data_IF_342705189095
#
_entry.id   IF_342705189095
#
_cell.length_a   1.000
_cell.length_b   1.000
_cell.length_c   1.000
_cell.angle_alpha   90.00
_cell.angle_beta   90.00
_cell.angle_gamma   90.00
#
_symmetry.space_group_name_H-M   'P 1'
#
loop_
_entity.id
_entity.type
_entity.pdbx_description
1 polymer ?
#
# COMPACT_ATOMS: atom_id res chain seq x y z
N UNK A 1 -9.97 -15.07 11.41
CA UNK A 1 -9.87 -14.64 12.04
C UNK A 1 -8.73 -13.78 13.30
N UNK A 2 -7.78 -14.85 12.92
CA UNK A 2 -6.79 -14.69 13.89
C UNK A 2 -5.95 -13.43 13.26
N UNK A 3 -5.89 -13.14 11.70
CA UNK A 3 -5.25 -12.51 11.10
C UNK A 3 -5.88 -11.11 10.95
N UNK A 4 -7.18 -10.49 11.91
CA UNK A 4 -7.06 -9.50 12.28
C UNK A 4 -7.02 -8.80 13.68
N UNK A 5 -6.89 -9.82 14.40
CA UNK A 5 -6.36 -9.74 15.91
C UNK A 5 -4.98 -8.57 16.13
N UNK A 6 -4.96 -7.40 15.80
CA UNK A 6 -3.98 -6.25 15.53
C UNK A 6 -3.62 -6.35 17.54
N UNK A 7 -2.92 -6.70 17.82
CA UNK A 7 -2.15 -6.19 19.34
C UNK A 7 -2.53 -4.61 19.86
N UNK A 8 -2.94 -4.77 20.82
CA UNK A 8 -3.46 -3.80 21.10
C UNK A 8 -4.75 -3.00 20.94
N UNK A 9 -4.91 -3.36 20.13
CA UNK A 9 -6.88 -3.03 19.55
C UNK A 9 -7.74 -4.48 19.67
N UNK A 10 -7.35 -5.50 19.04
CA UNK A 10 -7.98 -6.60 19.80
C UNK A 10 -7.56 -7.94 20.48
N UNK A 11 -8.14 -8.15 20.83
CA UNK A 11 -7.90 -9.76 21.80
C UNK A 11 -6.95 -10.47 20.76
N UNK A 12 -6.17 -11.40 21.21
CA UNK A 12 -5.88 -12.52 20.46
C UNK A 12 -6.66 -13.81 20.19
N UNK A 13 -6.58 -14.67 19.24
CA UNK A 13 -7.70 -15.61 18.85
C UNK A 13 -7.47 -16.67 19.84
N UNK A 14 -8.34 -17.11 20.38
CA UNK A 14 -7.69 -18.40 21.65
C UNK A 14 -8.12 -20.00 20.77
N UNK A 15 -7.16 -20.70 20.91
CA UNK A 15 -7.28 -22.45 19.89
C UNK A 15 -7.17 -23.22 21.61
N UNK A 16 -8.87 -23.39 21.87
CA UNK A 16 -8.85 -24.33 23.27
C UNK A 16 -8.20 -25.53 23.11
N UNK A 17 -7.57 -26.40 23.71
CA UNK A 17 -7.23 -27.73 23.53
C UNK A 17 -6.78 -28.26 22.41
N UNK A 18 -5.94 -27.17 21.85
CA UNK A 18 -5.10 -27.69 20.74
C UNK A 18 -3.95 -28.52 21.18
N UNK A 19 -3.58 -28.46 22.60
CA UNK A 19 -2.52 -29.06 22.73
C UNK A 19 -2.28 -29.84 24.47
N UNK A 20 -2.18 -30.37 25.09
CA UNK A 20 -1.96 -31.03 26.08
C UNK A 20 -0.87 -30.10 26.78
N UNK A 21 -1.38 -29.36 27.94
CA UNK A 21 -0.52 -28.34 28.53
C UNK A 21 -0.17 -27.02 27.77
N UNK A 22 -0.74 -26.89 26.94
CA UNK A 22 -0.31 -25.85 26.18
C UNK A 22 -1.31 -25.23 26.03
N UNK A 23 -1.81 -23.26 26.23
CA UNK A 23 -2.50 -22.17 26.03
C UNK A 23 -2.05 -21.69 24.39
N UNK A 24 -3.02 -21.90 23.68
CA UNK A 24 -2.78 -21.56 22.11
C UNK A 24 -3.34 -19.93 21.60
N UNK A 25 -2.33 -19.16 21.49
CA UNK A 25 -3.23 -17.39 21.34
C UNK A 25 -2.12 -17.12 20.05
N UNK A 26 -3.42 -16.68 18.93
CA UNK A 26 -2.97 -16.34 17.67
C UNK A 26 -3.31 -14.69 17.45
N UNK A 27 -2.48 -14.49 16.91
CA UNK A 27 -2.42 -12.52 16.86
C UNK A 27 -2.25 -12.58 15.15
N UNK A 28 -2.22 -11.01 14.74
CA UNK A 28 -2.27 -10.84 13.71
C UNK A 28 -0.98 -10.97 13.11
N UNK A 29 -0.98 -11.48 11.90
CA UNK A 29 0.07 -12.37 11.19
C UNK A 29 0.92 -10.88 10.43
N UNK A 30 0.12 -9.63 10.82
CA UNK A 30 1.21 -8.45 9.95
C UNK A 30 2.11 -7.53 10.95
N UNK A 31 2.07 -8.45 11.76
CA UNK A 31 3.44 -7.91 12.85
C UNK A 31 4.81 -9.26 12.99
N UNK A 32 4.47 -9.93 11.80
CA UNK A 32 5.24 -10.68 11.30
C UNK A 32 5.67 -10.60 10.11
N UNK A 33 5.01 -10.62 9.35
CA UNK A 33 5.53 -10.70 7.55
C UNK A 33 3.62 -10.24 7.10
N UNK A 34 3.93 -8.91 7.30
CA UNK A 34 2.66 -7.93 6.82
C UNK A 34 2.72 -7.85 5.08
N UNK A 35 3.50 -8.76 4.25
CA UNK A 35 3.71 -8.33 3.32
C UNK A 35 2.94 -10.02 2.77
N UNK A 36 3.23 -11.25 3.78
CA UNK A 36 2.66 -12.35 3.18
C UNK A 36 4.03 -12.93 2.52
N UNK A 37 5.17 -12.75 2.37
CA UNK A 37 6.17 -13.26 1.66
C UNK A 37 7.10 -14.34 2.34
N UNK A 38 6.94 -14.99 3.51
CA UNK A 38 7.88 -16.08 3.93
C UNK A 38 6.99 -17.16 3.61
N UNK A 39 5.76 -17.50 3.42
CA UNK A 39 5.30 -18.66 3.15
C UNK A 39 5.65 -18.71 1.46
N UNK A 40 5.35 -17.64 0.96
CA UNK A 40 5.70 -17.91 -0.72
C UNK A 40 7.34 -18.36 -0.93
N UNK A 41 8.48 -17.53 0.06
CA UNK A 41 9.66 -18.26 -0.39
C UNK A 41 9.82 -19.92 0.25
N UNK A 42 8.66 -19.96 1.48
CA UNK A 42 9.48 -21.11 1.93
C UNK A 42 8.65 -22.54 0.69
N UNK A 43 8.03 -21.78 -0.28
CA UNK A 43 7.36 -22.68 -1.05
C UNK A 43 8.18 -23.01 -2.34
N UNK A 44 9.36 -22.40 -2.49
CA UNK A 44 10.54 -21.95 -3.13
C UNK A 44 9.72 -21.09 -4.61
N UNK A 45 8.98 -19.88 -4.01
CA UNK A 45 8.26 -19.40 -5.43
C UNK A 45 9.82 -18.59 -5.38
N UNK A 46 9.73 -18.21 -7.20
CA UNK A 46 10.80 -17.91 -7.82
C UNK A 46 10.65 -17.01 -8.29
N UNK A 47 9.10 -16.48 -8.76
CA UNK A 47 9.02 -15.40 -9.19
C UNK A 47 8.16 -14.40 -8.32
N UNK A 48 8.12 -13.68 -7.67
CA UNK A 48 7.61 -12.95 -6.29
C UNK A 48 6.69 -11.27 -6.74
N UNK A 49 5.50 -11.39 -6.76
CA UNK A 49 4.58 -10.16 -7.33
C UNK A 49 4.10 -9.73 -6.02
N UNK A 50 4.55 -8.32 -5.45
CA UNK A 50 3.92 -7.83 -4.38
C UNK A 50 3.25 -6.42 -4.23
N UNK A 51 2.07 -6.81 -3.97
CA UNK A 51 1.31 -5.51 -4.29
C UNK A 51 0.71 -5.27 -2.95
N UNK A 52 1.57 -3.71 -2.08
CA UNK A 52 1.80 -3.50 -0.50
C UNK A 52 0.37 -2.21 -0.82
N UNK A 53 -0.63 -2.31 -0.42
CA UNK A 53 -1.40 -1.42 0.18
C UNK A 53 -1.21 -1.01 1.19
N UNK A 54 -0.41 -1.05 2.40
CA UNK A 54 -0.58 -0.60 3.55
C UNK A 54 -0.26 0.87 3.62
N UNK A 55 -0.79 1.60 4.80
CA UNK A 55 -0.61 3.28 5.65
C UNK A 55 1.28 3.14 5.30
N UNK A 56 1.91 3.70 4.80
CA UNK A 56 3.31 4.31 5.59
C UNK A 56 3.51 5.18 6.17
N UNK A 57 4.27 5.30 7.09
CA UNK A 57 4.63 6.10 8.31
C UNK A 57 4.89 7.61 7.91
N UNK A 58 3.75 8.23 8.12
CA UNK A 58 3.54 9.24 8.07
C UNK A 58 4.65 10.38 9.49
N UNK A 59 4.72 11.88 7.93
CA UNK A 59 5.01 13.18 9.32
C UNK A 59 3.69 13.59 10.03
N UNK A 60 3.92 13.52 11.38
CA UNK A 60 3.22 13.56 11.95
C UNK A 60 3.41 14.91 12.99
N UNK A 61 2.50 15.45 13.71
CA UNK A 61 2.94 16.61 15.19
C UNK A 61 3.37 15.79 15.93
N UNK A 62 4.48 16.55 16.59
CA UNK A 62 4.87 16.20 18.21
C UNK A 62 3.37 15.77 18.98
N UNK A 63 3.37 14.59 19.53
CA UNK A 63 2.00 14.58 20.77
C UNK A 63 2.26 15.49 21.63
N UNK A 64 1.12 15.61 22.85
CA UNK A 64 1.08 16.45 24.29
C UNK A 64 2.72 15.63 24.78
N UNK A 65 3.17 16.35 25.49
CA UNK A 65 4.31 15.73 26.62
C UNK A 65 3.81 15.15 27.29
N UNK A 66 4.85 14.00 28.15
CA UNK A 66 4.08 13.75 29.40
C UNK A 66 2.92 12.64 29.51
N UNK A 67 2.57 12.37 30.32
CA UNK A 67 1.80 11.04 30.51
C UNK A 67 0.04 11.31 29.93
N UNK A 68 0.01 12.76 29.35
CA UNK A 68 -0.94 12.82 28.53
C UNK A 68 -1.08 12.38 27.08
N UNK A 69 -0.01 12.31 26.59
CA UNK A 69 0.77 11.74 24.92
C UNK A 69 0.85 10.63 25.24
N UNK A 70 1.05 9.72 26.71
CA UNK A 70 1.62 7.94 26.35
C UNK A 70 1.33 6.90 25.54
N UNK A 71 0.17 7.22 25.04
CA UNK A 71 -0.46 6.52 23.96
C UNK A 71 -0.37 6.44 22.42
N UNK A 72 -0.12 8.18 22.92
CA UNK A 72 -0.11 8.90 20.90
C UNK A 72 1.57 8.22 21.04
N UNK A 73 2.81 8.21 21.76
CA UNK A 73 3.89 8.02 21.89
C UNK A 73 4.03 6.27 21.54
N UNK A 74 2.92 5.64 22.26
CA UNK A 74 2.95 4.09 22.28
C UNK A 74 2.85 3.70 20.83
N UNK A 75 1.66 4.50 20.24
CA UNK A 75 1.13 4.39 19.10
C UNK A 75 1.87 4.62 17.90
N UNK A 76 2.69 5.57 17.76
CA UNK A 76 4.12 6.30 17.27
C UNK A 76 5.17 4.91 16.85
N UNK A 77 5.40 4.49 17.86
CA UNK A 77 6.52 3.47 18.47
C UNK A 77 6.27 2.39 17.87
N UNK A 78 4.74 1.79 17.75
CA UNK A 78 4.48 0.46 16.66
C UNK A 78 4.30 0.88 15.51
N UNK A 79 3.92 2.07 14.91
CA UNK A 79 3.74 2.86 13.52
C UNK A 79 5.34 2.73 12.92
N UNK A 80 6.57 3.43 13.50
CA UNK A 80 7.75 2.94 13.30
C UNK A 80 7.87 1.49 13.26
N UNK A 81 8.02 0.67 14.77
CA UNK A 81 8.46 -0.80 14.46
C UNK A 81 7.71 -1.90 13.03
N UNK A 82 6.54 -0.79 12.90
CA UNK A 82 6.41 -1.88 11.54
C UNK A 82 6.45 -1.61 10.17
N UNK A 83 6.77 0.07 10.21
CA UNK A 83 7.51 0.22 8.91
C UNK A 83 8.55 -0.59 8.96
N UNK A 84 9.59 -0.66 9.91
CA UNK A 84 10.63 -1.31 9.81
C UNK A 84 10.49 -3.16 9.50
N UNK A 85 9.69 -3.08 9.82
CA UNK A 85 9.16 -4.80 9.55
C UNK A 85 9.05 -4.86 7.92
N UNK A 86 7.88 -3.84 7.94
CA UNK A 86 7.53 -4.09 6.34
C UNK A 86 9.18 -3.65 5.28
N UNK A 87 10.12 -2.60 5.81
CA UNK A 87 11.27 -2.23 4.75
C UNK A 87 11.86 -3.30 5.08
N UNK A 88 12.14 -3.79 6.01
CA UNK A 88 13.46 -5.60 6.17
C UNK A 88 12.83 -6.37 5.18
N UNK A 89 11.04 -6.82 5.44
CA UNK A 89 10.49 -7.88 3.99
C UNK A 89 10.91 -7.24 2.72
N UNK A 90 10.84 -6.10 2.39
CA UNK A 90 11.19 -5.44 0.76
C UNK A 90 12.42 -5.92 0.94
N UNK A 91 13.84 -5.53 1.91
CA UNK A 91 14.88 -5.31 1.87
C UNK A 91 15.55 -6.92 1.05
N UNK A 92 15.02 -8.00 1.85
CA UNK A 92 15.19 -9.37 1.63
C UNK A 92 14.81 -9.88 0.14
N UNK A 93 13.46 -9.22 -0.13
CA UNK A 93 13.03 -9.70 -1.48
C UNK A 93 14.13 -9.13 -2.65
N UNK A 94 14.48 -8.01 -2.32
CA UNK A 94 15.33 -7.40 -2.98
C UNK A 94 16.68 -7.63 -3.28
N UNK A 95 16.99 -7.89 -2.08
CA UNK A 95 18.61 -8.85 -1.92
C UNK A 95 18.55 -10.05 -2.25
N UNK A 96 17.44 -11.32 -2.35
CA UNK A 96 17.38 -12.35 -3.16
C UNK A 96 17.31 -12.31 -4.83
N UNK A 97 16.81 -11.32 -4.91
CA UNK A 97 16.63 -10.96 -6.83
C UNK A 97 18.12 -10.23 -7.09
N UNK A 98 18.70 -9.48 -5.98
CA UNK A 98 20.19 -9.05 -6.73
C UNK A 98 21.03 -10.51 -6.22
N UNK A 99 20.61 -11.43 -5.60
CA UNK A 99 21.90 -12.47 -5.66
C UNK A 99 20.93 -13.78 -6.17
N UNK A 100 20.15 -13.68 -7.42
CA UNK A 100 19.71 -14.81 -8.22
C UNK A 100 18.86 -15.76 -7.04
N UNK A 101 18.42 -15.45 -6.20
CA UNK A 101 17.58 -16.67 -6.12
C UNK A 101 16.58 -16.28 -5.86
N UNK A 102 15.74 -14.88 -6.52
CA UNK A 102 14.77 -14.79 -7.15
C UNK A 102 14.56 -14.74 -8.69
N UNK A 103 14.20 -15.19 -9.65
CA UNK A 103 14.33 -14.74 -10.54
C UNK A 103 14.06 -13.72 -11.35
N UNK A 104 12.70 -13.33 -10.82
CA UNK A 104 11.45 -12.01 -11.00
C UNK A 104 10.95 -11.55 -9.50
N UNK A 105 10.97 -10.08 -9.36
CA UNK A 105 10.95 -9.31 -8.69
C UNK A 105 9.80 -8.24 -8.89
N UNK A 106 8.61 -8.27 -8.62
CA UNK A 106 7.72 -6.82 -9.03
C UNK A 106 6.86 -6.69 -7.40
N UNK A 107 7.41 -4.93 -7.45
CA UNK A 107 6.77 -4.71 -6.20
C UNK A 107 6.25 -3.22 -6.11
N UNK A 108 4.77 -3.46 -6.01
CA UNK A 108 4.37 -2.39 -6.15
C UNK A 108 3.71 -1.63 -4.83
N UNK A 109 3.49 -0.36 -4.69
CA UNK A 109 2.65 0.19 -3.15
C UNK A 109 2.28 1.63 -4.22
N UNK A 110 0.82 1.84 -2.94
CA UNK A 110 0.18 2.86 -3.66
C UNK A 110 0.24 4.62 -3.74
N UNK A 111 1.96 4.65 -2.81
CA UNK A 111 2.30 5.88 -2.70
C UNK A 111 3.58 6.02 -3.95
N UNK A 112 3.80 4.68 -4.69
CA UNK A 112 5.40 4.76 -5.58
C UNK A 112 4.72 6.05 -6.72
N UNK A 113 5.77 6.98 -6.54
CA UNK A 113 5.79 8.52 -7.50
C UNK A 113 5.14 9.48 -7.02
N UNK A 114 4.35 9.09 -6.39
CA UNK A 114 3.36 10.78 -5.40
C UNK A 114 4.65 11.08 -4.43
N UNK A 115 4.24 12.65 -4.80
CA UNK A 115 5.30 13.97 -4.25
C UNK A 115 5.36 14.25 -2.96
N UNK A 116 6.11 14.07 -2.17
CA UNK A 116 6.09 14.08 -0.47
C UNK A 116 5.68 15.68 -0.62
N UNK A 117 5.46 16.25 1.05
CA UNK A 117 5.06 17.85 0.74
C UNK A 117 6.34 17.66 1.81
N UNK A 118 7.09 19.09 1.46
CA UNK A 118 8.39 19.26 1.87
C UNK A 118 7.89 20.16 3.20
N UNK A 119 8.73 19.98 4.37
CA UNK A 119 9.08 20.72 5.01
C UNK A 119 10.13 21.93 5.41
N UNK A 120 9.89 22.99 5.05
CA UNK A 120 11.23 23.70 4.86
C UNK A 120 11.98 23.82 6.65
N UNK A 121 13.27 23.70 7.09
CA UNK A 121 13.43 23.96 7.77
C UNK A 121 14.17 25.38 8.01
N UNK A 122 13.42 26.25 9.16
CA UNK A 122 13.39 27.50 9.38
C UNK A 122 14.75 28.33 9.17
N UNK A 123 15.77 27.28 9.44
CA UNK A 123 17.29 27.96 9.23
C UNK A 123 17.56 28.35 7.61
N UNK A 124 17.11 26.99 6.82
CA UNK A 124 16.99 27.30 4.99
C UNK A 124 16.67 28.30 4.69
N UNK A 125 18.09 29.39 3.97
CA UNK A 125 17.66 29.89 3.00
C UNK A 125 17.32 29.84 1.14
N UNK A 126 17.79 28.31 1.42
CA UNK A 126 17.22 28.04 -0.12
C UNK A 126 15.98 28.11 -0.48
N UNK A 127 15.52 29.18 -1.17
CA UNK A 127 13.99 28.54 -2.41
C UNK A 127 13.77 27.68 -2.63
N UNK A 128 13.02 26.66 -2.61
CA UNK A 128 12.64 25.91 -3.54
C UNK A 128 11.35 25.70 -4.58
N UNK A 129 11.72 25.65 -5.60
CA UNK A 129 9.99 25.40 -6.42
C UNK A 129 9.72 23.84 -6.51
N UNK A 130 8.42 23.71 -5.65
CA UNK A 130 8.27 22.53 -5.81
C UNK A 130 7.46 21.96 -6.87
N UNK A 131 8.40 21.29 -8.03
CA UNK A 131 7.66 20.76 -9.33
C UNK A 131 6.51 19.69 -9.54
N UNK A 132 5.29 20.12 -9.09
CA UNK A 132 4.41 18.74 -9.36
C UNK A 132 3.95 17.91 -10.74
N UNK A 133 4.30 17.27 -11.18
CA UNK A 133 3.63 16.79 -12.50
C UNK A 133 2.10 16.48 -12.10
N UNK A 134 1.61 16.18 -12.77
CA UNK A 134 -0.24 16.00 -12.83
C UNK A 134 -0.05 14.30 -12.34
N UNK A 135 0.83 13.80 -12.85
CA UNK A 135 0.09 12.36 -13.57
C UNK A 135 2.05 11.71 -12.30
N UNK A 136 1.24 10.43 -12.10
CA UNK A 136 2.46 9.29 -11.65
C UNK A 136 3.69 8.78 -12.76
N UNK A 137 4.94 8.24 -12.98
CA UNK A 137 5.47 7.29 -13.78
C UNK A 137 4.84 6.45 -14.24
N UNK A 138 3.68 5.54 -13.74
CA UNK A 138 2.33 4.71 -14.07
C UNK A 138 1.57 5.77 -14.85
N UNK A 139 1.49 6.61 -14.96
CA UNK A 139 0.89 7.68 -15.89
C UNK A 139 -1.16 7.84 -15.23
N UNK A 140 -0.99 7.70 -13.97
CA UNK A 140 -1.79 7.88 -13.25
C UNK A 140 -2.06 9.42 -12.98
N UNK A 141 -3.27 10.29 -12.18
CA UNK A 141 -3.39 11.31 -11.74
C UNK A 141 -2.73 11.12 -10.15
N UNK A 142 -1.83 11.86 -10.02
CA UNK A 142 -1.26 11.98 -8.38
C UNK A 142 -2.60 12.27 -7.19
N UNK A 143 -3.64 13.21 -7.36
CA UNK A 143 -4.57 13.20 -6.81
C UNK A 143 -5.38 12.33 -6.38
N UNK A 144 -6.04 11.12 -7.71
CA UNK A 144 -7.20 10.22 -7.73
C UNK A 144 -5.87 9.15 -6.91
N UNK A 145 -4.84 8.48 -7.11
CA UNK A 145 -3.63 7.94 -6.30
C UNK A 145 -3.69 7.98 -5.06
N UNK A 146 -3.05 9.37 -4.77
CA UNK A 146 -3.10 10.36 -3.17
C UNK A 146 -4.90 9.65 -2.52
N UNK A 147 -6.04 9.35 -2.97
CA UNK A 147 -6.91 9.32 -2.95
C UNK A 147 -7.19 7.88 -2.11
N UNK A 148 -6.46 7.20 -2.79
CA UNK A 148 -6.69 5.79 -3.00
C UNK A 148 -5.42 5.31 -1.91
N UNK A 149 -4.47 5.84 -1.62
CA UNK A 149 -3.76 5.52 -1.01
C UNK A 149 -3.78 5.73 0.49
N UNK A 150 -4.99 6.69 0.58
CA UNK A 150 -5.37 6.98 1.77
C UNK A 150 -6.90 6.58 1.75
N UNK A 151 -7.52 5.43 1.37
CA UNK A 151 -8.67 5.19 1.45
C UNK A 151 -8.48 3.76 2.34
N UNK A 152 -9.58 3.91 3.35
CA UNK A 152 -9.64 2.66 4.65
C UNK A 152 -9.40 1.29 3.35
N UNK A 153 -9.16 0.45 4.32
CA UNK A 153 -8.59 -1.00 4.02
C UNK A 153 -9.23 -1.93 4.84
N UNK A 154 -9.86 -1.19 6.02
CA UNK A 154 -10.17 -2.17 7.57
C UNK A 154 -11.71 -2.44 7.63
N UNK A 155 -12.43 -1.67 7.01
CA UNK A 155 -14.16 -1.69 6.57
C UNK A 155 -14.53 -2.22 5.28
N UNK A 156 -15.01 -3.74 5.28
CA UNK A 156 -14.98 -4.46 4.58
C UNK A 156 -16.12 -4.42 3.24
N UNK A 157 -16.42 -3.30 3.54
CA UNK A 157 -17.19 -2.60 1.80
C UNK A 157 -16.60 -1.25 0.66
N UNK A 158 -16.13 -1.79 0.02
CA UNK A 158 -16.06 -1.01 -0.88
C UNK A 158 -17.08 -0.63 -1.94
N UNK A 159 -17.35 0.65 -2.21
CA UNK A 159 -18.67 1.16 -2.94
C UNK A 159 -18.50 1.11 -4.56
N UNK A 160 -19.05 1.15 -5.38
CA UNK A 160 -18.43 0.44 -6.86
C UNK A 160 -17.75 1.47 -7.29
N UNK A 161 -17.67 2.85 -7.31
CA UNK A 161 -16.47 3.92 -7.57
C UNK A 161 -15.52 3.62 -7.22
N UNK A 162 -15.26 3.45 -5.82
CA UNK A 162 -14.10 2.92 -5.30
C UNK A 162 -13.40 1.72 -5.37
N UNK A 163 -13.96 0.69 -5.71
CA UNK A 163 -13.65 -0.59 -6.37
C UNK A 163 -13.06 -0.24 -7.45
N UNK A 164 -13.87 0.38 -8.29
CA UNK A 164 -13.50 0.14 -9.95
C UNK A 164 -11.83 1.25 -9.88
N UNK A 165 -11.88 2.17 -8.90
CA UNK A 165 -10.49 3.26 -8.62
C UNK A 165 -9.59 2.19 -8.14
N UNK A 166 -9.71 1.53 -7.34
CA UNK A 166 -8.99 0.58 -7.23
C UNK A 166 -7.93 -0.36 -7.85
N UNK A 167 -9.20 -0.98 -8.47
CA UNK A 167 -8.76 -1.66 -9.70
C UNK A 167 -7.89 -0.84 -10.72
N UNK A 168 -8.84 0.38 -11.41
CA UNK A 168 -8.44 0.71 -12.66
C UNK A 168 -6.60 1.14 -12.50
N UNK A 169 -6.57 1.93 -11.07
CA UNK A 169 -5.23 2.61 -10.22
C UNK A 169 -3.93 0.88 -10.24
N UNK A 170 -4.91 0.07 -9.95
CA UNK A 170 -3.70 -1.24 -9.83
C UNK A 170 -2.99 -1.71 -10.78
N UNK A 171 -4.39 -1.63 -11.84
CA UNK A 171 -3.68 -2.75 -13.04
C UNK A 171 -2.63 -1.44 -14.10
N UNK A 172 -3.40 -0.03 -13.99
CA UNK A 172 -2.37 0.42 -14.45
C UNK A 172 -1.12 0.76 -13.83
N UNK A 173 -0.97 0.68 -12.49
CA UNK A 173 0.73 0.85 -11.74
C UNK A 173 1.26 -0.67 -12.13
N UNK A 174 0.14 -1.83 -12.30
CA UNK A 174 0.92 -2.93 -12.09
C UNK A 174 1.14 -3.33 -13.68
N UNK A 175 0.89 -2.60 -14.71
CA UNK A 175 1.02 -2.64 -16.39
C UNK A 175 2.92 -1.73 -16.41
N UNK A 176 2.42 -0.89 -15.72
CA UNK A 176 4.08 -0.24 -15.54
C UNK A 176 4.95 -0.93 -15.52
N UNK A 177 5.14 -1.19 -13.83
CA UNK A 177 5.59 -2.11 -13.23
C UNK A 177 6.26 -3.42 -13.97
N UNK A 178 5.24 -4.40 -14.65
CA UNK A 178 5.27 -5.51 -15.35
C UNK A 178 6.65 -4.95 -16.17
N UNK A 179 6.12 -4.41 -17.25
CA UNK A 179 7.26 -4.01 -18.13
C UNK A 179 8.41 -3.31 -17.66
N UNK A 180 8.63 -2.90 -16.75
CA UNK A 180 10.06 -2.38 -15.91
C UNK A 180 10.58 -3.69 -15.38
N UNK A 181 9.70 -4.89 -14.53
CA UNK A 181 10.78 -5.86 -13.65
C UNK A 181 10.40 -7.04 -14.16
N UNK A 182 9.12 -7.20 -15.41
CA UNK A 182 9.37 -8.90 -15.63
C UNK A 182 8.79 -9.26 -17.02
N UNK A 183 8.82 -7.98 -17.67
CA UNK A 183 8.55 -8.45 -19.11
C UNK A 183 9.70 -8.84 -20.05
N UNK A 184 11.30 -9.16 -19.55
CA UNK A 184 12.32 -9.79 -19.99
C UNK A 184 11.99 -11.10 -19.66
N UNK A 185 11.30 -11.66 -18.72
CA UNK A 185 10.83 -12.95 -18.70
C UNK A 185 9.64 -13.73 -19.17
N UNK A 186 10.04 -13.92 -20.65
CA UNK A 186 8.92 -14.01 -21.70
C UNK A 186 7.83 -15.10 -21.56
N UNK A 187 9.23 -16.01 -20.91
CA UNK A 187 8.03 -17.27 -20.59
C UNK A 187 7.49 -17.48 -19.49
N UNK A 188 7.12 -16.47 -18.76
CA UNK A 188 6.61 -16.39 -17.65
C UNK A 188 5.15 -15.81 -18.26
N UNK A 189 4.56 -15.29 -19.21
CA UNK A 189 3.56 -14.59 -19.83
C UNK A 189 3.33 -14.66 -21.56
N UNK A 190 1.82 -14.84 -21.77
CA UNK A 190 1.52 -14.97 -23.13
C UNK A 190 1.17 -13.82 -23.74
N UNK A 191 0.65 -13.74 -24.50
CA UNK A 191 -0.13 -12.27 -25.31
C UNK A 191 -1.34 -12.12 -24.49
N UNK A 192 -1.48 -10.29 -24.31
CA UNK A 192 -2.49 -10.15 -23.47
C UNK A 192 -3.73 -10.15 -24.28
N UNK A 193 -4.45 -10.54 -23.09
CA UNK A 193 -6.33 -10.92 -23.62
C UNK A 193 -7.09 -9.62 -23.64
N UNK A 194 -7.57 -9.36 -24.40
CA UNK A 194 -8.08 -8.42 -24.88
C UNK A 194 -9.64 -8.70 -23.51
N UNK A 195 -9.78 -7.91 -22.51
CA UNK A 195 -10.95 -8.00 -21.89
C UNK A 195 -11.57 -6.72 -21.14
N UNK A 196 -13.07 -7.02 -21.12
CA UNK A 196 -14.12 -5.83 -20.97
C UNK A 196 -13.63 -5.50 -19.23
N UNK A 197 -13.36 -4.82 -18.82
CA UNK A 197 -13.30 -5.05 -17.74
C UNK A 197 -14.43 -3.24 -17.01
N UNK A 198 -14.87 -3.59 -15.99
CA UNK A 198 -15.79 -2.99 -15.35
C UNK A 198 -15.12 -1.33 -14.89
N UNK A 199 -13.90 -1.69 -14.95
CA UNK A 199 -13.32 -0.15 -14.57
C UNK A 199 -12.87 0.53 -15.89
N UNK A 200 -13.19 0.22 -17.07
CA UNK A 200 -12.89 1.09 -18.13
C UNK A 200 -12.58 2.53 -18.18
N UNK A 201 -14.26 2.95 -17.95
CA UNK A 201 -14.50 4.29 -18.03
C UNK A 201 -13.73 5.31 -16.43
N UNK A 202 -13.14 4.08 -15.63
CA UNK A 202 -12.70 4.84 -14.25
C UNK A 202 -11.14 4.77 -14.64
N UNK A 203 -10.56 4.15 -15.54
CA UNK A 203 -9.12 3.85 -16.35
C UNK A 203 -8.79 5.14 -16.73
N UNK A 204 -9.94 5.41 -17.73
CA UNK A 204 -9.77 6.46 -18.81
C UNK A 204 -9.56 7.99 -17.73
N UNK A 205 -10.59 8.11 -17.36
CA UNK A 205 -10.72 8.65 -15.95
C UNK A 205 -9.01 9.24 -15.29
N UNK A 206 -8.55 8.47 -14.41
CA UNK A 206 -7.58 8.51 -14.14
C UNK A 206 -6.44 8.44 -14.58
N UNK A 207 -6.33 7.53 -16.04
CA UNK A 207 -5.39 8.16 -16.80
C UNK A 207 -5.23 9.86 -17.60
N UNK A 208 -6.68 10.42 -17.72
CA UNK A 208 -6.46 11.67 -18.51
C UNK A 208 -5.97 12.57 -18.40
N UNK A 209 -5.40 12.80 -19.11
CA UNK A 209 -4.32 14.36 -19.67
C UNK A 209 -5.19 15.90 -19.47
N UNK A 210 -6.37 15.67 -19.43
CA UNK A 210 -7.02 16.67 -19.16
C UNK A 210 -7.21 17.49 -18.02
N UNK A 211 -7.40 19.24 -18.18
CA UNK A 211 -7.25 19.70 -16.50
C UNK A 211 -8.45 19.57 -16.06
N UNK A 212 -9.41 19.09 -16.47
CA UNK A 212 -10.88 18.68 -16.21
C UNK A 212 -11.56 17.90 -17.08
N UNK A 213 -12.42 16.89 -16.06
CA UNK A 213 -13.56 16.21 -16.94
C UNK A 213 -14.18 16.86 -15.79
N UNK A 214 -15.69 16.31 -16.51
CA UNK A 214 -17.15 16.22 -15.80
C UNK A 214 -17.48 15.51 -14.35
N UNK A 215 -16.73 14.18 -14.50
CA UNK A 215 -16.82 13.45 -13.37
C UNK A 215 -15.71 14.02 -12.30
N UNK A 216 -14.63 14.32 -12.32
CA UNK A 216 -13.26 14.47 -11.48
C UNK A 216 -13.94 14.73 -9.99
N UNK A 217 -14.34 16.19 -10.02
CA UNK A 217 -14.60 16.54 -8.89
C UNK A 217 -15.17 15.42 -7.79
N UNK A 218 -16.83 14.88 -8.32
CA UNK A 218 -17.61 13.91 -7.90
C UNK A 218 -16.64 12.72 -7.27
N UNK A 219 -15.84 11.77 -8.60
CA UNK A 219 -15.60 11.06 -8.15
C UNK A 219 -13.94 11.45 -6.86
N UNK A 220 -13.56 11.95 -7.39
CA UNK A 220 -12.31 12.25 -5.63
C UNK A 220 -12.79 12.65 -4.80
N UNK A 221 -14.34 13.77 -4.53
CA UNK A 221 -15.14 13.99 -3.42
C UNK A 221 -15.52 12.39 -2.51
N UNK A 222 -16.43 11.41 -3.39
CA UNK A 222 -16.29 10.15 -3.40
C UNK A 222 -14.99 9.07 -2.74
N UNK A 223 -14.28 9.25 -3.18
CA UNK A 223 -13.18 8.79 -2.63
C UNK A 223 -12.40 9.29 -1.18
N UNK A 224 -12.45 10.39 -1.05
CA UNK A 224 -11.78 11.38 -0.22
C UNK A 224 -12.57 11.23 1.12
N UNK A 225 -13.81 10.81 0.51
CA UNK A 225 -15.07 10.65 1.82
C UNK A 225 -14.53 9.22 2.63
N UNK A 226 -14.60 8.26 1.76
CA UNK A 226 -13.67 6.78 1.68
C UNK A 226 -12.36 6.78 2.99
N UNK A 227 -11.83 7.82 3.24
CA UNK A 227 -10.82 8.10 4.40
C UNK A 227 -11.44 8.77 5.73
N UNK A 228 -12.57 9.21 5.95
CA UNK A 228 -13.07 9.52 6.98
C UNK A 228 -13.96 8.97 7.37
N UNK A 229 -14.62 7.64 7.28
CA UNK A 229 -15.56 6.75 7.92
C UNK A 229 -14.73 6.08 9.12
N UNK A 230 -15.23 6.59 10.35
CA UNK A 230 -14.47 6.32 11.51
C UNK A 230 -15.84 4.84 11.89
N UNK A 231 -15.13 3.81 12.63
CA UNK A 231 -15.95 3.01 13.30
C UNK A 231 -16.51 3.70 14.39
#
# INVERSE_FOLDING_TARGET
AASACVPGIFAPLEIPGAYKDLHVQLVDGGVHDNQGTVSLLALNCNVVLVSDACGQLLLERQPTPGLKGLAAYAGRSMSTLMERVRLANFADLAARRRSSLLRGLMFLHMKAGLDADTVRLGFSQEAYELHREPLSPSGVRKDFQQALAELRTDLDAFTPDESHALMACGYQMASWAFQRDLAPLKELWDEPVEADWPFKAMLEEITSIKVATARREELLTALRAGSKVRL
#
